data_IF_791338062102
#
_entry.id   IF_791338062102
#
_cell.length_a   1.000
_cell.length_b   1.000
_cell.length_c   1.000
_cell.angle_alpha   90.00
_cell.angle_beta   90.00
_cell.angle_gamma   90.00
#
_symmetry.space_group_name_H-M   'P 1'
#
loop_
_entity.id
_entity.type
_entity.pdbx_description
1 polymer ?
#
# COMPACT_ATOMS: atom_id res chain seq x y z
N UNK A 1 -6.85 -40.86 -37.27
CA UNK A 1 -5.53 -40.29 -38.09
C UNK A 1 -6.34 -38.83 -38.90
N UNK A 2 -6.04 -38.04 -38.77
CA UNK A 2 -6.51 -36.61 -39.42
C UNK A 2 -5.19 -36.05 -40.16
N UNK A 3 -5.06 -35.33 -41.05
CA UNK A 3 -3.56 -34.62 -41.23
C UNK A 3 -4.65 -33.57 -42.37
N UNK A 4 -3.81 -32.46 -41.98
CA UNK A 4 -3.60 -31.30 -43.04
C UNK A 4 -4.57 -30.20 -42.84
N UNK A 5 -3.86 -29.20 -43.01
CA UNK A 5 -3.39 -27.99 -43.57
C UNK A 5 -4.09 -26.76 -43.62
N UNK A 6 -3.62 -25.59 -42.94
CA UNK A 6 -3.44 -24.17 -42.78
C UNK A 6 -4.39 -23.51 -44.04
N UNK A 7 -4.95 -22.33 -43.64
CA UNK A 7 -5.00 -21.19 -43.85
C UNK A 7 -5.39 -19.97 -43.55
N UNK A 8 -4.56 -19.10 -43.38
CA UNK A 8 -3.71 -17.89 -43.34
C UNK A 8 -5.07 -16.64 -43.51
N UNK A 9 -4.98 -15.69 -42.88
CA UNK A 9 -4.96 -13.98 -42.87
C UNK A 9 -5.63 -13.41 -41.40
N UNK A 10 -4.39 -12.68 -40.82
CA UNK A 10 -4.18 -11.37 -40.90
C UNK A 10 -5.00 -10.39 -40.32
N UNK A 11 -4.79 -9.85 -38.97
CA UNK A 11 -3.77 -8.95 -39.37
C UNK A 11 -4.13 -7.99 -37.61
N UNK A 12 -2.91 -7.64 -37.08
CA UNK A 12 -3.09 -6.65 -35.39
C UNK A 12 -1.78 -7.02 -35.27
N UNK A 13 -0.90 -6.07 -36.25
CA UNK A 13 0.55 -5.85 -35.44
C UNK A 13 0.96 -4.47 -34.41
N UNK A 14 1.53 -4.77 -33.39
CA UNK A 14 2.05 -3.91 -32.28
C UNK A 14 3.06 -4.40 -31.79
N UNK A 15 4.13 -4.49 -32.51
CA UNK A 15 5.42 -4.92 -31.85
C UNK A 15 6.23 -3.76 -30.96
N UNK A 16 5.89 -3.29 -30.17
CA UNK A 16 6.69 -2.16 -29.89
C UNK A 16 8.10 -3.18 -29.36
N UNK A 17 9.12 -2.58 -29.96
CA UNK A 17 10.71 -2.94 -30.03
C UNK A 17 11.29 -1.14 -29.77
N UNK A 18 11.50 -1.32 -28.01
CA UNK A 18 11.90 -0.24 -27.63
C UNK A 18 13.67 -0.48 -28.15
N UNK A 19 14.16 0.53 -29.34
CA UNK A 19 15.69 0.44 -29.65
C UNK A 19 16.03 1.53 -28.85
N UNK A 20 16.53 0.84 -27.72
CA UNK A 20 17.51 2.50 -27.34
C UNK A 20 19.15 2.87 -27.92
N UNK A 21 18.69 3.38 -29.09
CA UNK A 21 19.73 4.42 -29.95
C UNK A 21 20.30 5.02 -29.10
N UNK A 22 21.67 5.30 -28.81
CA UNK A 22 22.38 6.18 -27.70
C UNK A 22 23.47 6.48 -29.24
N UNK A 23 22.37 7.83 -29.86
CA UNK A 23 23.32 8.38 -30.35
C UNK A 23 24.03 9.75 -29.89
N UNK A 24 25.08 9.66 -29.53
CA UNK A 24 26.07 10.85 -28.98
C UNK A 24 26.53 11.52 -30.65
N UNK A 25 26.26 12.38 -31.20
CA UNK A 25 26.38 13.30 -32.16
C UNK A 25 26.87 15.00 -31.61
N UNK A 26 27.97 15.35 -31.14
CA UNK A 26 27.81 16.55 -30.48
C UNK A 26 27.54 17.97 -31.96
N UNK A 27 27.40 19.03 -31.58
CA UNK A 27 28.12 20.30 -32.03
C UNK A 27 26.63 21.76 -31.97
N UNK A 28 27.01 22.04 -31.22
CA UNK A 28 26.94 23.99 -30.95
C UNK A 28 25.81 24.37 -30.76
N UNK A 29 25.03 25.29 -29.75
CA UNK A 29 24.19 26.15 -29.99
C UNK A 29 22.93 26.21 -30.18
N UNK A 30 22.61 25.63 -29.23
CA UNK A 30 20.70 26.00 -28.80
C UNK A 30 20.71 25.15 -27.27
N UNK A 31 20.25 26.31 -26.42
CA UNK A 31 19.62 25.73 -25.56
C UNK A 31 18.23 24.91 -25.42
N UNK A 32 18.73 24.09 -25.02
CA UNK A 32 17.55 22.66 -24.90
C UNK A 32 18.03 21.77 -23.86
N UNK A 33 18.28 22.26 -22.56
CA UNK A 33 18.27 21.29 -21.97
C UNK A 33 17.14 20.12 -21.29
N UNK A 34 17.96 18.54 -21.17
CA UNK A 34 17.34 17.45 -21.40
C UNK A 34 16.33 17.07 -20.39
N UNK A 35 15.51 18.09 -19.94
CA UNK A 35 14.72 18.05 -18.39
C UNK A 35 13.29 17.34 -18.57
N UNK A 36 12.65 17.98 -20.17
CA UNK A 36 11.51 17.89 -20.18
C UNK A 36 10.55 16.27 -20.70
N UNK A 37 11.11 15.54 -21.46
CA UNK A 37 11.15 14.07 -21.59
C UNK A 37 11.12 13.10 -20.56
N UNK A 38 11.78 13.51 -19.77
CA UNK A 38 11.83 12.97 -18.49
C UNK A 38 10.46 13.10 -17.22
N UNK A 39 9.61 14.39 -17.34
CA UNK A 39 8.80 15.28 -16.38
C UNK A 39 7.52 14.71 -17.08
N UNK A 40 7.20 13.95 -18.08
CA UNK A 40 5.67 13.21 -18.37
C UNK A 40 5.61 11.78 -17.47
N UNK A 41 6.45 11.20 -17.32
CA UNK A 41 6.95 9.76 -16.61
C UNK A 41 6.61 9.91 -14.84
N UNK A 42 7.31 11.42 -14.41
CA UNK A 42 7.27 11.39 -13.18
C UNK A 42 5.81 11.57 -12.48
N UNK A 43 5.03 12.72 -13.83
CA UNK A 43 3.89 13.50 -13.67
C UNK A 43 3.13 12.40 -12.86
N UNK A 44 3.05 11.12 -13.20
CA UNK A 44 1.42 10.26 -12.98
C UNK A 44 1.87 9.45 -11.31
N UNK A 45 3.32 9.24 -11.49
CA UNK A 45 3.81 8.32 -10.22
C UNK A 45 3.72 9.41 -9.29
N UNK A 46 3.59 10.99 -9.30
CA UNK A 46 3.40 11.74 -8.24
C UNK A 46 2.67 12.09 -8.29
N UNK A 47 1.07 12.04 -8.61
CA UNK A 47 -0.03 12.30 -8.49
C UNK A 47 -0.91 11.03 -7.50
N UNK A 48 0.01 9.98 -8.24
CA UNK A 48 -0.74 8.30 -7.29
C UNK A 48 -0.16 8.43 -6.19
N UNK A 49 1.38 8.42 -5.68
CA UNK A 49 2.15 8.98 -4.52
C UNK A 49 1.44 10.04 -3.52
N UNK A 50 1.05 11.15 -4.20
CA UNK A 50 0.27 12.57 -3.63
C UNK A 50 -1.13 11.66 -2.77
N UNK A 51 -1.49 11.24 -3.78
CA UNK A 51 -2.99 10.70 -3.24
C UNK A 51 -2.69 9.74 -1.83
N UNK A 52 -1.94 8.83 -1.64
CA UNK A 52 -1.57 8.09 -1.06
C UNK A 52 -0.91 8.33 0.00
N UNK A 53 -0.01 9.44 0.19
CA UNK A 53 0.79 10.07 1.36
C UNK A 53 -0.46 11.11 1.87
N UNK A 54 -1.25 11.43 0.97
CA UNK A 54 -2.84 12.43 2.22
C UNK A 54 -3.55 11.04 2.52
N UNK A 55 -3.78 9.83 2.15
CA UNK A 55 -4.55 9.25 2.98
C UNK A 55 -4.18 8.96 4.14
N UNK A 56 -2.78 8.35 4.19
CA UNK A 56 -1.66 7.68 5.59
C UNK A 56 -1.34 9.36 6.19
N UNK A 57 -1.62 10.51 5.74
CA UNK A 57 -1.03 11.42 6.44
C UNK A 57 -2.90 11.87 7.45
N UNK A 58 -3.57 11.93 6.41
CA UNK A 58 -5.35 11.53 7.37
C UNK A 58 -5.40 10.61 8.86
N UNK A 59 -5.17 9.28 8.21
CA UNK A 59 -5.04 8.53 9.41
C UNK A 59 -4.03 8.65 10.26
N UNK A 60 -2.95 9.34 9.71
CA UNK A 60 -1.58 9.50 11.16
C UNK A 60 -2.58 10.56 11.86
N UNK A 61 -2.87 12.03 11.08
CA UNK A 61 -3.53 12.99 11.91
C UNK A 61 -4.39 12.53 13.08
N UNK A 62 -5.73 10.90 12.70
CA UNK A 62 -6.17 10.50 14.09
C UNK A 62 -5.44 9.43 14.73
N UNK A 63 -3.78 9.73 14.96
CA UNK A 63 -3.49 8.62 15.58
C UNK A 63 -2.87 10.00 16.52
N UNK A 64 -2.60 11.32 15.87
CA UNK A 64 -2.05 11.94 16.29
C UNK A 64 -2.90 13.03 17.55
N UNK A 65 -4.35 12.74 17.06
CA UNK A 65 -5.58 13.33 18.27
C UNK A 65 -5.52 12.54 19.86
N UNK A 66 -4.64 11.38 19.65
CA UNK A 66 -4.63 10.76 20.75
C UNK A 66 -3.22 11.28 21.57
N UNK A 67 -3.79 12.35 22.66
CA UNK A 67 -2.31 12.76 23.03
C UNK A 67 -1.50 12.37 24.25
N UNK A 68 -0.48 12.19 23.96
CA UNK A 68 0.34 11.50 24.92
C UNK A 68 0.80 9.91 24.89
N UNK A 69 -0.21 9.37 23.54
CA UNK A 69 0.09 8.01 23.08
C UNK A 69 2.00 7.52 22.97
N UNK A 70 1.98 6.52 23.83
CA UNK A 70 3.67 5.82 23.43
C UNK A 70 3.35 5.05 22.32
N UNK A 71 4.32 5.00 21.43
CA UNK A 71 4.74 3.95 20.63
C UNK A 71 4.78 2.83 20.67
N UNK A 72 3.69 1.92 20.37
CA UNK A 72 3.27 0.65 20.84
C UNK A 72 3.57 -0.64 19.81
N UNK A 73 4.11 -0.46 18.61
CA UNK A 73 3.81 -1.08 17.30
C UNK A 73 4.43 -2.73 17.65
N UNK A 74 5.49 -2.98 18.35
CA UNK A 74 5.75 -4.07 19.17
C UNK A 74 5.31 -5.05 19.92
N UNK A 75 3.84 -4.10 20.23
CA UNK A 75 2.53 -4.36 21.24
C UNK A 75 1.86 -5.37 20.09
N UNK A 76 2.11 -5.13 18.57
CA UNK A 76 0.67 -5.50 17.71
C UNK A 76 1.35 -6.69 16.90
N UNK A 77 0.84 -7.27 16.45
CA UNK A 77 0.62 -8.60 15.34
C UNK A 77 -0.29 -8.53 14.64
N UNK A 78 -0.44 -9.03 13.53
CA UNK A 78 -1.18 -8.95 12.25
C UNK A 78 -1.14 -10.43 11.60
N UNK A 79 -2.53 -11.04 11.38
CA UNK A 79 -2.68 -12.32 11.29
C UNK A 79 -2.39 -12.35 9.68
N UNK A 80 -3.31 -13.70 9.27
CA UNK A 80 -3.44 -13.72 7.83
C UNK A 80 -4.26 -12.82 7.24
N UNK A 81 -4.04 -12.13 5.90
CA UNK A 81 -5.31 -11.51 5.56
C UNK A 81 -6.55 -12.27 4.49
N UNK A 82 -7.59 -12.35 4.87
CA UNK A 82 -8.55 -12.61 4.24
C UNK A 82 -9.50 -11.71 3.34
N UNK A 83 -10.62 -12.29 2.72
CA UNK A 83 -10.99 -11.69 1.61
C UNK A 83 -12.86 -12.00 2.65
N UNK A 84 -13.37 -10.74 3.11
CA UNK A 84 -14.96 -11.42 3.58
C UNK A 84 -15.28 -9.97 2.62
N UNK A 85 -16.72 -10.58 1.73
CA UNK A 85 -17.73 -9.47 0.96
C UNK A 85 -16.99 -8.68 0.16
N UNK A 86 -15.74 -8.81 -0.69
CA UNK A 86 -14.80 -8.15 -1.40
C UNK A 86 -13.85 -7.81 -1.18
N UNK A 87 -14.02 -7.04 0.81
CA UNK A 87 -13.32 -6.33 1.75
C UNK A 87 -12.26 -7.26 2.04
N UNK A 88 -10.68 -6.45 1.92
CA UNK A 88 -9.98 -7.05 3.04
C UNK A 88 -10.23 -6.76 4.21
N UNK A 89 -9.50 -7.96 5.15
CA UNK A 89 -9.77 -8.55 6.57
C UNK A 89 -8.53 -8.97 7.40
N UNK A 90 -8.13 -8.67 8.35
CA UNK A 90 -6.69 -9.35 9.14
C UNK A 90 -7.07 -8.96 10.50
N UNK A 91 -7.04 -10.26 11.14
CA UNK A 91 -6.78 -9.81 12.66
C UNK A 91 -6.01 -9.39 13.48
N UNK A 92 -5.70 -8.35 14.23
CA UNK A 92 -5.02 -7.60 15.13
C UNK A 92 -5.28 -7.86 16.04
N UNK A 93 -3.70 -8.82 17.00
CA UNK A 93 -3.72 -8.80 18.47
C UNK A 93 -2.84 -8.16 18.83
N UNK A 94 -3.31 -7.44 20.21
CA UNK A 94 -2.93 -6.37 21.08
C UNK A 94 -2.16 -6.95 22.54
N UNK A 95 -0.72 -7.08 22.19
CA UNK A 95 -0.49 -7.25 24.03
C UNK A 95 0.23 -6.68 24.76
N UNK A 96 -0.72 -6.47 25.84
CA UNK A 96 -0.51 -5.35 26.77
C UNK A 96 0.78 -5.58 28.27
N UNK A 97 2.13 -5.75 27.73
CA UNK A 97 3.14 -5.96 28.74
C UNK A 97 2.72 -4.84 29.63
N UNK A 98 1.97 -4.27 30.30
CA UNK A 98 2.03 -3.01 31.20
C UNK A 98 1.20 -3.44 32.69
N UNK A 99 1.74 -2.74 33.50
CA UNK A 99 0.61 -3.31 34.77
C UNK A 99 -0.37 -3.01 35.15
N UNK A 100 -1.03 -2.16 33.98
CA UNK A 100 -2.16 -1.72 34.05
C UNK A 100 -3.25 -1.67 32.70
N UNK A 101 -4.31 -1.76 32.94
CA UNK A 101 -5.04 -1.67 31.33
C UNK A 101 -4.63 -0.17 30.50
N UNK A 102 -4.43 -0.69 29.14
CA UNK A 102 -4.42 -0.10 28.24
C UNK A 102 -5.28 0.08 26.80
N UNK A 103 -5.56 1.08 26.13
CA UNK A 103 -5.85 1.23 24.82
C UNK A 103 -4.91 1.65 24.00
N UNK A 104 -5.40 1.51 23.04
CA UNK A 104 -4.71 1.00 21.61
C UNK A 104 -5.28 1.31 20.35
N UNK A 105 -4.53 1.94 19.72
CA UNK A 105 -5.14 2.84 18.19
C UNK A 105 -3.80 2.14 17.29
N UNK A 106 -4.24 1.57 16.48
CA UNK A 106 -3.30 0.44 15.35
C UNK A 106 -3.61 1.01 14.10
N UNK A 107 -2.82 1.45 13.19
CA UNK A 107 -3.00 1.79 11.68
C UNK A 107 -2.41 0.71 11.26
N UNK A 108 -3.32 0.33 10.08
CA UNK A 108 -3.07 -0.78 9.44
C UNK A 108 -3.19 -0.28 7.93
N UNK A 109 -2.14 -0.60 7.09
CA UNK A 109 -1.89 -0.61 5.45
C UNK A 109 -2.13 -1.74 5.10
N UNK A 110 -3.02 -1.61 3.63
CA UNK A 110 -3.58 -2.69 2.78
C UNK A 110 -2.61 -2.28 1.85
N UNK A 111 -1.88 -3.25 0.98
CA UNK A 111 -1.23 -3.05 0.15
C UNK A 111 -1.04 -4.27 -0.71
N UNK A 112 -0.72 -4.36 -2.51
CA UNK A 112 -0.53 -4.95 -2.85
C UNK A 112 0.19 -5.57 -3.26
N UNK A 113 0.94 -6.67 -4.37
CA UNK A 113 2.13 -7.12 -4.69
C UNK A 113 3.51 -6.19 -5.03
N UNK A 114 2.86 -5.04 -5.30
CA UNK A 114 3.82 -4.43 -5.70
C UNK A 114 4.06 -3.07 -4.96
N UNK A 115 3.60 -3.34 -3.55
CA UNK A 115 3.73 -2.45 -2.58
C UNK A 115 3.18 -1.55 -2.44
N UNK A 116 2.23 -0.67 -3.23
CA UNK A 116 1.09 -0.02 -3.03
C UNK A 116 0.25 0.19 -2.66
N UNK A 117 -0.11 1.10 -1.84
CA UNK A 117 -0.70 1.62 -0.58
C UNK A 117 -2.46 1.17 -1.43
N UNK A 118 -3.37 0.29 -1.04
CA UNK A 118 -4.57 0.24 -1.39
C UNK A 118 -5.17 0.91 0.00
N UNK A 119 -5.32 0.99 0.67
CA UNK A 119 -6.37 1.00 1.78
C UNK A 119 -5.56 1.75 2.94
N UNK A 120 -5.96 2.26 3.76
CA UNK A 120 -5.51 2.55 5.11
C UNK A 120 -6.73 2.54 6.36
N UNK A 121 -6.77 1.36 7.83
CA UNK A 121 -7.56 1.39 8.67
C UNK A 121 -7.04 1.55 10.08
N UNK A 122 -7.66 2.67 10.72
CA UNK A 122 -7.38 2.86 12.04
C UNK A 122 -8.60 1.81 12.54
N UNK A 123 -7.88 0.71 13.98
CA UNK A 123 -8.75 0.33 14.63
C UNK A 123 -8.18 0.50 16.21
N UNK A 124 -9.26 0.52 17.09
CA UNK A 124 -9.62 1.08 18.20
C UNK A 124 -9.65 -0.27 19.19
N UNK A 125 -8.56 -0.86 20.10
CA UNK A 125 -8.44 -1.62 21.00
C UNK A 125 -8.44 -1.41 22.11
N UNK A 126 -9.22 -1.17 23.03
CA UNK A 126 -9.69 -0.84 24.43
C UNK A 126 -9.70 -1.74 25.44
N UNK A 127 -9.26 -1.25 26.38
CA UNK A 127 -9.62 -1.92 27.93
C UNK A 127 -8.96 -3.44 27.35
N UNK A 128 -7.63 -3.22 26.91
CA UNK A 128 -6.80 -4.56 26.89
C UNK A 128 -5.94 -4.55 28.30
N UNK A 129 -6.58 -5.62 29.40
CA UNK A 129 -5.87 -5.75 30.77
C UNK A 129 -4.81 -5.68 30.85
N UNK A 130 -4.12 -5.78 32.15
CA UNK A 130 -2.39 -5.63 32.43
C UNK A 130 -1.92 -7.23 32.35
N UNK A 131 -1.35 -7.41 31.58
CA UNK A 131 -0.22 -8.08 30.90
C UNK A 131 -1.17 -9.69 30.23
N UNK A 132 -2.18 -8.58 29.70
CA UNK A 132 -2.86 -9.21 28.18
C UNK A 132 -2.81 -9.22 27.34
N UNK A 133 -3.83 -10.23 26.53
CA UNK A 133 -3.50 -10.25 24.86
C UNK A 133 -5.15 -9.81 24.48
N UNK A 134 -5.56 -8.94 23.46
CA UNK A 134 -6.74 -8.82 23.21
C UNK A 134 -6.39 -8.74 21.31
N UNK A 135 -8.01 -9.44 21.05
CA UNK A 135 -8.11 -9.14 19.52
C UNK A 135 -9.32 -8.21 18.68
N UNK A 136 -8.79 -7.81 17.50
CA UNK A 136 -9.80 -6.95 17.02
C UNK A 136 -9.69 -7.33 15.59
N UNK A 137 -10.36 -6.62 14.65
CA UNK A 137 -10.12 -7.18 13.58
C UNK A 137 -10.43 -5.80 12.63
N UNK A 138 -9.28 -5.74 11.46
CA UNK A 138 -9.23 -4.55 10.39
C UNK A 138 -9.51 -4.60 9.24
N UNK A 139 -10.69 -4.07 8.73
CA UNK A 139 -11.28 -4.11 7.46
C UNK A 139 -11.74 -3.31 6.81
N UNK A 140 -10.77 -3.01 5.41
CA UNK A 140 -10.80 -2.29 3.99
C UNK A 140 -12.05 -1.68 4.07
N UNK A 141 -12.01 -0.05 4.20
CA UNK A 141 -13.44 0.66 3.55
C UNK A 141 -13.64 0.41 2.30
N UNK A 142 -13.10 -0.12 1.65
CA UNK A 142 -13.35 -0.51 0.38
C UNK A 142 -12.72 -2.10 0.15
N UNK A 143 -13.85 -2.65 -1.32
CA UNK A 143 -13.53 -3.97 -1.84
C UNK A 143 -12.04 -3.89 -2.84
N UNK A 144 -11.34 -4.88 -2.15
CA UNK A 144 -9.67 -4.72 -2.59
C UNK A 144 -10.01 -6.19 -3.46
N UNK A 145 -9.35 -6.18 -4.93
CA UNK A 145 -8.95 -7.05 -5.74
C UNK A 145 -7.72 -7.12 -5.84
N UNK A 146 -7.51 -8.92 -6.38
CA UNK A 146 -5.99 -9.62 -6.21
C UNK A 146 -4.87 -9.83 -4.73
N UNK A 147 -3.74 -10.03 -5.08
CA UNK A 147 -3.08 -10.50 -3.84
C UNK A 147 -3.00 -9.66 -2.46
N UNK A 148 -3.59 -9.15 -1.86
CA UNK A 148 -3.78 -8.18 -1.06
C UNK A 148 -2.36 -8.70 0.58
N UNK A 149 -2.10 -8.04 1.09
CA UNK A 149 -0.78 -7.25 2.55
C UNK A 149 -1.65 -6.59 2.87
N UNK A 150 -0.82 -6.72 4.56
CA UNK A 150 -1.22 -5.84 5.30
C UNK A 150 -0.01 -5.66 6.33
N UNK A 151 -0.08 -4.24 7.01
CA UNK A 151 1.37 -4.01 8.05
C UNK A 151 0.66 -2.73 8.27
N UNK A 152 1.67 -3.04 9.98
CA UNK A 152 0.77 -1.73 11.35
C UNK A 152 2.16 -1.04 10.74
N UNK A 153 1.46 0.46 10.16
CA UNK A 153 1.85 1.51 9.89
C UNK A 153 2.41 2.01 11.41
N UNK A 154 1.77 2.50 11.73
CA UNK A 154 1.77 2.83 13.41
C UNK A 154 1.23 2.24 14.39
N UNK A 155 1.38 2.30 15.48
CA UNK A 155 0.39 2.04 16.59
C UNK A 155 0.69 2.94 18.01
N UNK A 156 0.06 2.97 18.78
CA UNK A 156 -0.13 4.04 19.52
C UNK A 156 -1.03 3.19 21.11
N UNK A 157 -0.70 3.61 22.42
CA UNK A 157 -1.02 2.94 23.30
C UNK A 157 -1.65 4.40 24.32
N UNK A 158 -2.35 4.47 24.91
CA UNK A 158 -2.42 5.27 26.09
C UNK A 158 -3.38 5.12 27.41
#
# INVERSE_FOLDING_TARGET
MAHRRSGVRATGAAVAAVALALTVAGCSDSDTSPSEAASKVGSAASKAADTVASATAEAGKKIDEFKGGVNAKDDVELGDVATDDGRATVPVTVDNGQSSSKSYAVQVEFRDKGGNLLDTVVVTVNDVGAGASKKATARSNRSLDGDVTADVARALRH
#
